data_IF_897073554740
#
_entry.id   IF_897073554740
#
_cell.length_a   1.000
_cell.length_b   1.000
_cell.length_c   1.000
_cell.angle_alpha   90.00
_cell.angle_beta   90.00
_cell.angle_gamma   90.00
#
_symmetry.space_group_name_H-M   'P 1'
#
loop_
_entity.id
_entity.type
_entity.pdbx_description
1 polymer ?
#
# COMPACT_ATOMS: atom_id res chain seq x y z
N UNK A 1 -17.66 -64.09 6.17
CA UNK A 1 -16.63 -62.82 6.48
C UNK A 1 -16.67 -61.82 5.40
N UNK A 2 -16.25 -62.40 4.35
CA UNK A 2 -15.80 -61.10 3.35
C UNK A 2 -17.29 -60.16 2.85
N UNK A 3 -18.03 -60.48 3.30
CA UNK A 3 -19.53 -59.48 2.97
C UNK A 3 -19.41 -58.63 3.85
N UNK A 4 -19.18 -59.16 5.69
CA UNK A 4 -19.27 -58.05 6.44
C UNK A 4 -17.97 -57.67 6.92
N UNK A 5 -16.93 -57.54 5.70
CA UNK A 5 -15.76 -56.34 5.73
C UNK A 5 -16.08 -55.91 4.76
N UNK A 6 -16.59 -56.12 3.74
CA UNK A 6 -16.84 -55.16 2.61
C UNK A 6 -18.11 -54.31 2.98
N UNK A 7 -18.60 -54.79 3.59
CA UNK A 7 -19.90 -53.26 4.20
C UNK A 7 -19.27 -52.42 4.93
N UNK A 8 -18.50 -52.40 5.60
CA UNK A 8 -17.57 -52.02 6.83
C UNK A 8 -16.59 -51.03 5.76
N UNK A 9 -16.16 -51.35 4.74
CA UNK A 9 -15.13 -50.88 4.04
C UNK A 9 -16.23 -49.45 3.07
N UNK A 10 -17.06 -50.01 2.44
CA UNK A 10 -17.74 -49.11 1.87
C UNK A 10 -18.93 -47.75 2.49
N UNK A 11 -18.88 -48.14 3.94
CA UNK A 11 -19.58 -47.00 4.64
C UNK A 11 -18.34 -46.48 5.35
N UNK A 12 -17.00 -46.89 5.39
CA UNK A 12 -16.07 -45.93 5.95
C UNK A 12 -15.76 -45.47 4.59
N UNK A 13 -15.61 -45.37 3.74
CA UNK A 13 -15.26 -44.56 2.14
C UNK A 13 -16.42 -43.73 1.82
N UNK A 14 -18.07 -43.91 2.35
CA UNK A 14 -18.79 -43.43 1.84
C UNK A 14 -18.30 -41.88 3.18
N UNK A 15 -18.43 -42.33 4.30
CA UNK A 15 -18.37 -41.17 5.26
C UNK A 15 -16.99 -40.59 5.48
N UNK A 16 -16.09 -41.03 4.36
CA UNK A 16 -14.62 -40.36 4.19
C UNK A 16 -15.27 -39.21 3.29
N UNK A 17 -16.11 -39.99 2.29
CA UNK A 17 -16.43 -38.79 0.56
C UNK A 17 -17.61 -37.83 1.47
N UNK A 18 -18.37 -38.15 2.37
CA UNK A 18 -19.33 -37.08 2.81
C UNK A 18 -17.94 -36.24 4.14
N UNK A 19 -17.35 -36.32 4.38
CA UNK A 19 -15.88 -35.32 5.32
C UNK A 19 -15.37 -34.44 4.61
N UNK A 20 -14.85 -35.15 3.02
CA UNK A 20 -14.05 -34.44 2.04
C UNK A 20 -15.13 -33.54 1.69
N UNK A 21 -16.09 -34.05 1.30
CA UNK A 21 -16.79 -33.04 0.09
C UNK A 21 -18.40 -32.77 0.47
N UNK A 22 -18.58 -33.41 1.49
CA UNK A 22 -20.26 -32.37 2.28
C UNK A 22 -20.02 -31.68 3.07
N UNK A 23 -21.41 -30.83 3.56
CA UNK A 23 -21.18 -30.23 4.36
C UNK A 23 -20.98 -29.92 6.09
N UNK A 24 -20.13 -31.00 6.19
CA UNK A 24 -19.23 -31.31 7.32
C UNK A 24 -17.80 -30.35 7.45
N UNK A 25 -17.52 -30.71 5.62
CA UNK A 25 -16.34 -29.74 5.43
C UNK A 25 -16.21 -28.03 5.97
N UNK A 26 -17.51 -27.24 5.52
CA UNK A 26 -17.73 -26.37 5.93
C UNK A 26 -17.72 -25.42 7.16
N UNK A 27 -18.35 -26.85 8.19
CA UNK A 27 -18.16 -26.90 9.75
C UNK A 27 -16.82 -27.51 10.42
N UNK A 28 -15.47 -28.16 9.39
CA UNK A 28 -14.75 -28.70 9.92
C UNK A 28 -13.53 -27.04 9.95
N UNK A 29 -13.45 -26.45 8.52
CA UNK A 29 -12.85 -25.47 8.31
C UNK A 29 -13.64 -24.26 8.67
N UNK A 30 -13.62 -24.60 10.24
CA UNK A 30 -14.24 -23.24 10.68
C UNK A 30 -13.33 -21.89 10.27
N UNK A 31 -14.45 -20.80 8.98
CA UNK A 31 -13.87 -19.79 8.82
C UNK A 31 -12.86 -19.21 9.30
N UNK A 32 -11.67 -19.48 8.91
CA UNK A 32 -9.75 -19.06 8.99
C UNK A 32 -9.81 -18.38 7.44
N UNK A 33 -10.80 -17.68 7.37
CA UNK A 33 -9.80 -16.65 6.26
C UNK A 33 -8.78 -15.61 6.86
N UNK A 34 -7.83 -15.98 6.60
CA UNK A 34 -6.54 -14.87 6.94
C UNK A 34 -7.39 -13.77 6.53
N UNK A 35 -7.49 -12.84 8.04
CA UNK A 35 -7.96 -11.07 8.07
C UNK A 35 -6.83 -10.61 6.82
N UNK A 36 -7.28 -9.89 5.61
CA UNK A 36 -6.65 -8.95 5.13
C UNK A 36 -6.08 -7.97 5.48
N UNK A 37 -4.30 -7.91 4.99
CA UNK A 37 -3.75 -6.73 5.63
C UNK A 37 -4.19 -5.34 5.37
N UNK A 38 -4.69 -4.57 6.39
CA UNK A 38 -5.05 -3.59 6.28
C UNK A 38 -3.83 -2.01 6.87
N UNK A 39 -4.01 -1.19 5.85
CA UNK A 39 -2.96 -0.30 6.47
C UNK A 39 -3.86 0.69 7.47
N UNK A 40 -3.07 0.69 9.10
CA UNK A 40 -3.65 1.26 9.61
C UNK A 40 -2.98 2.49 10.65
N UNK A 41 -1.67 2.70 10.02
CA UNK A 41 -1.19 4.16 10.18
C UNK A 41 -0.13 4.29 8.73
N UNK A 42 -0.11 5.68 8.52
CA UNK A 42 1.03 5.92 7.88
C UNK A 42 1.86 7.37 8.28
N UNK A 43 2.88 7.51 7.77
CA UNK A 43 3.76 8.75 8.47
C UNK A 43 4.75 8.47 7.29
N UNK A 44 4.77 10.07 6.76
CA UNK A 44 5.86 10.68 5.41
C UNK A 44 6.29 12.12 6.72
N UNK A 45 7.50 12.22 6.49
CA UNK A 45 8.13 13.24 7.42
C UNK A 45 9.94 13.39 7.01
N UNK A 46 10.42 14.37 6.68
CA UNK A 46 11.65 15.22 6.99
C UNK A 46 12.06 14.29 7.97
N UNK A 47 11.62 13.90 8.87
CA UNK A 47 12.53 13.74 10.49
C UNK A 47 11.60 12.19 10.93
N UNK A 48 12.31 11.68 11.48
CA UNK A 48 11.90 10.59 12.00
C UNK A 48 10.28 11.05 13.15
N UNK A 49 9.36 10.02 12.82
CA UNK A 49 8.32 10.06 14.18
C UNK A 49 8.80 9.85 15.19
N UNK A 50 8.34 10.58 15.75
CA UNK A 50 8.45 10.78 17.53
C UNK A 50 8.57 9.61 18.49
N UNK A 51 7.59 8.46 18.00
CA UNK A 51 7.70 6.90 18.71
C UNK A 51 7.74 6.17 17.61
N UNK A 52 9.52 6.19 17.07
CA UNK A 52 9.97 5.91 16.36
C UNK A 52 10.15 3.93 16.50
N UNK A 53 9.58 3.20 17.74
CA UNK A 53 10.04 2.01 18.27
C UNK A 53 9.04 1.45 17.91
N UNK A 54 7.93 1.65 17.27
CA UNK A 54 6.07 0.97 17.12
C UNK A 54 6.00 0.71 15.51
N UNK A 55 6.77 1.11 15.02
CA UNK A 55 6.68 1.32 13.42
C UNK A 55 7.33 -0.28 12.99
N UNK A 56 6.16 -0.72 11.88
CA UNK A 56 6.61 -2.10 11.26
C UNK A 56 7.54 -2.31 10.19
N UNK A 57 7.40 -1.14 9.30
CA UNK A 57 8.38 -1.11 8.14
C UNK A 57 8.53 0.60 8.36
N UNK A 58 9.42 0.58 7.99
CA UNK A 58 10.04 2.28 7.38
C UNK A 58 11.07 2.21 6.03
N UNK A 59 11.11 3.07 5.73
CA UNK A 59 11.65 3.83 4.54
C UNK A 59 12.53 4.81 4.80
N UNK A 60 13.97 4.58 5.05
CA UNK A 60 14.62 6.05 5.20
C UNK A 60 15.43 6.51 3.85
N UNK A 61 15.14 7.03 2.77
CA UNK A 61 15.56 7.10 1.71
C UNK A 61 15.49 8.85 0.92
N UNK A 62 16.33 8.93 -0.16
CA UNK A 62 15.87 10.27 -0.58
C UNK A 62 14.42 10.38 -1.30
N UNK A 63 13.65 10.14 -0.57
CA UNK A 63 11.85 9.80 -1.23
C UNK A 63 11.10 11.10 -0.91
N UNK A 64 11.52 12.51 -0.99
CA UNK A 64 10.80 13.75 -0.88
C UNK A 64 10.92 14.30 -1.65
N UNK A 65 10.33 15.47 -2.04
CA UNK A 65 10.86 17.07 -2.87
C UNK A 65 10.85 17.91 -1.72
N UNK A 66 11.75 18.92 -2.28
CA UNK A 66 11.74 20.26 -1.81
C UNK A 66 10.12 20.99 -1.90
N UNK A 67 9.42 20.33 -2.63
CA UNK A 67 7.96 21.23 -2.80
C UNK A 67 6.87 20.02 -2.13
N UNK A 68 7.21 19.37 -1.50
CA UNK A 68 6.48 18.33 -0.92
C UNK A 68 5.31 18.88 0.82
N UNK A 69 4.47 18.76 0.23
CA UNK A 69 3.45 19.38 0.94
C UNK A 69 2.32 18.45 2.00
N UNK A 70 2.09 17.31 1.59
CA UNK A 70 1.05 16.39 1.81
C UNK A 70 1.46 15.04 1.05
N UNK A 71 0.98 14.13 1.24
CA UNK A 71 0.34 12.45 0.88
C UNK A 71 -0.45 11.97 0.91
N UNK A 72 -0.82 11.29 -0.21
CA UNK A 72 -1.97 9.86 -0.38
C UNK A 72 -1.47 8.87 -0.67
N UNK A 73 -2.28 7.36 -0.27
CA UNK A 73 -1.71 6.58 -0.29
C UNK A 73 -2.71 5.44 -0.91
N UNK A 74 -2.56 4.28 -1.29
CA UNK A 74 -3.33 3.62 -1.47
C UNK A 74 -2.51 1.66 -1.42
N UNK A 75 -3.36 1.04 -0.87
CA UNK A 75 -2.88 -0.37 -0.71
C UNK A 75 -3.82 -1.04 -1.24
N UNK A 76 -3.09 -2.24 -2.23
CA UNK A 76 -3.97 -2.89 -2.59
C UNK A 76 -4.33 -4.11 -2.19
N UNK A 77 -4.33 -4.56 -0.66
CA UNK A 77 -4.26 -5.42 0.03
C UNK A 77 -3.48 -6.65 -0.16
N UNK A 78 -2.49 -6.75 -0.83
CA UNK A 78 -1.99 -8.19 -1.36
C UNK A 78 -0.26 -7.75 -1.01
N UNK A 79 0.11 -6.45 -0.93
CA UNK A 79 1.56 -6.45 -0.54
C UNK A 79 2.09 -4.94 -1.44
N UNK A 80 1.07 -4.27 -2.25
CA UNK A 80 1.59 -3.28 -2.46
C UNK A 80 1.00 -1.90 -1.47
N UNK A 81 1.74 -0.83 -0.94
CA UNK A 81 1.96 0.24 -0.84
C UNK A 81 2.24 1.20 -1.76
N UNK A 82 1.43 2.06 -2.78
CA UNK A 82 1.68 3.05 -3.12
C UNK A 82 1.52 4.76 -2.87
N UNK A 83 2.34 5.52 -2.68
CA UNK A 83 2.21 6.78 -1.88
C UNK A 83 2.49 8.15 -2.77
N UNK A 84 1.90 8.35 -3.01
CA UNK A 84 2.25 9.84 -3.66
C UNK A 84 1.96 10.51 -2.80
N UNK A 85 3.16 11.46 -3.25
CA UNK A 85 3.17 12.76 -2.57
C UNK A 85 2.79 14.04 -3.53
N UNK A 86 2.21 14.67 -2.25
CA UNK A 86 0.94 16.42 -2.93
C UNK A 86 1.94 17.47 -3.02
N UNK A 87 2.44 18.33 -4.10
CA UNK A 87 2.40 19.33 -3.98
C UNK A 87 1.75 20.14 -4.04
N UNK A 88 2.13 21.64 -3.58
CA UNK A 88 1.12 22.81 -3.39
C UNK A 88 0.42 23.12 -4.71
N UNK A 89 0.57 23.18 -5.79
CA UNK A 89 -0.26 23.28 -6.94
C UNK A 89 -1.20 22.03 -7.44
N UNK A 90 -0.86 20.34 -6.85
CA UNK A 90 -1.73 19.93 -6.85
C UNK A 90 -2.32 19.88 -5.69
N UNK A 91 -2.14 20.20 -4.42
CA UNK A 91 -3.39 20.58 -3.51
C UNK A 91 -3.83 21.36 -3.51
N UNK A 92 -4.26 22.63 -4.59
CA UNK A 92 -4.83 23.92 -4.90
C UNK A 92 -5.77 23.88 -6.18
N UNK A 93 -5.26 22.34 -6.80
CA UNK A 93 -6.13 22.10 -7.80
C UNK A 93 -6.87 20.93 -7.09
N UNK A 94 -7.05 20.44 -6.21
CA UNK A 94 -7.89 19.45 -5.58
C UNK A 94 -8.68 20.18 -5.15
N UNK A 95 -8.92 21.84 -4.92
CA UNK A 95 -9.56 22.27 -3.94
C UNK A 95 -8.83 22.99 -2.65
N UNK A 96 -8.07 22.29 -2.14
CA UNK A 96 -7.31 23.25 -1.14
C UNK A 96 -6.79 24.22 -1.36
N UNK A 97 -6.37 24.81 0.05
CA UNK A 97 -5.63 25.93 0.24
C UNK A 97 -4.37 25.12 0.23
N UNK A 98 -3.29 26.07 -0.38
CA UNK A 98 -2.13 25.45 -0.22
C UNK A 98 -1.55 26.68 -1.07
N UNK A 99 -0.22 27.53 -0.37
CA UNK A 99 0.56 28.34 -1.28
C UNK A 99 1.67 27.22 -2.19
N UNK A 100 1.17 27.92 -3.83
CA UNK A 100 2.08 27.13 -4.47
C UNK A 100 3.58 27.74 -4.17
N UNK A 101 4.90 26.84 -3.69
CA UNK A 101 6.31 27.15 -3.60
C UNK A 101 6.79 26.66 -5.29
N UNK A 102 7.78 28.07 -5.56
CA UNK A 102 8.60 27.69 -6.64
C UNK A 102 9.44 26.71 -6.16
N UNK A 103 9.61 25.79 -6.35
CA UNK A 103 10.57 24.84 -6.10
C UNK A 103 11.57 24.02 -7.19
N UNK A 104 12.88 24.17 -6.60
CA UNK A 104 13.82 23.76 -7.96
C UNK A 104 13.19 21.91 -8.55
N UNK A 105 12.28 22.07 -9.46
CA UNK A 105 12.11 20.74 -9.99
C UNK A 105 13.08 19.06 -9.71
N UNK A 106 12.32 18.45 -8.90
CA UNK A 106 13.25 16.91 -8.47
C UNK A 106 14.28 17.40 -8.06
N UNK A 107 14.80 18.25 -6.80
CA UNK A 107 15.61 17.78 -5.90
C UNK A 107 15.09 17.01 -4.94
N UNK A 108 15.49 15.37 -5.26
CA UNK A 108 15.09 14.74 -4.10
C UNK A 108 15.64 14.81 -2.66
N UNK A 109 15.28 15.36 -1.60
CA UNK A 109 15.22 15.34 -0.30
C UNK A 109 15.28 14.08 0.88
N UNK A 110 15.72 13.81 1.25
CA UNK A 110 15.93 12.66 2.35
C UNK A 110 14.64 12.51 3.17
N UNK A 111 14.09 12.26 3.79
CA UNK A 111 12.46 11.92 3.92
C UNK A 111 12.87 10.32 4.41
N UNK A 112 11.66 10.04 5.59
CA UNK A 112 11.11 8.93 6.27
C UNK A 112 9.22 8.83 6.09
N UNK A 113 9.11 7.51 5.66
CA UNK A 113 8.18 7.12 5.33
C UNK A 113 8.00 5.81 6.28
N UNK A 114 6.99 5.44 7.34
CA UNK A 114 6.89 4.57 8.02
C UNK A 114 5.38 4.27 8.02
N UNK A 115 5.21 2.67 7.94
CA UNK A 115 3.65 1.98 7.75
C UNK A 115 3.45 0.95 8.74
N UNK A 116 2.46 1.20 9.23
CA UNK A 116 1.64 -0.18 10.55
C UNK A 116 0.40 -0.49 9.34
N UNK A 117 0.04 -1.91 9.65
CA UNK A 117 -0.68 -2.65 9.36
C UNK A 117 -1.72 -3.36 10.39
N UNK A 118 -2.60 -3.57 10.07
CA UNK A 118 -3.80 -4.44 11.01
C UNK A 118 -2.80 -5.61 11.39
N UNK A 119 -2.71 -6.33 10.37
CA UNK A 119 -2.04 -7.51 10.72
C UNK A 119 -0.15 -7.04 9.15
N UNK A 120 0.48 -7.48 9.22
CA UNK A 120 2.16 -7.36 9.48
C UNK A 120 1.93 -8.26 7.79
N UNK A 121 1.78 -7.46 6.40
CA UNK A 121 2.19 -8.46 5.23
C UNK A 121 3.38 -8.97 5.24
N UNK A 122 4.06 -10.78 5.09
CA UNK A 122 4.81 -11.18 4.76
C UNK A 122 5.83 -10.20 3.27
N UNK A 123 4.82 -9.85 2.09
CA UNK A 123 5.74 -9.25 1.30
C UNK A 123 4.73 -7.52 1.47
N UNK A 124 6.10 -6.84 1.33
CA UNK A 124 5.31 -5.12 0.93
C UNK A 124 6.26 -4.99 0.24
N UNK A 125 6.02 -4.34 -0.98
CA UNK A 125 6.85 -3.38 -1.76
C UNK A 125 5.92 -1.76 -1.92
N UNK A 126 6.95 -0.76 -1.25
CA UNK A 126 6.37 0.53 -1.38
C UNK A 126 6.66 1.53 -2.25
N UNK A 127 5.73 1.82 -2.81
CA UNK A 127 6.15 2.42 -4.18
C UNK A 127 5.86 4.09 -3.86
N UNK A 128 6.77 4.81 -4.83
CA UNK A 128 6.35 6.33 -4.14
C UNK A 128 6.46 7.10 -5.40
N UNK A 129 5.29 7.81 -5.46
CA UNK A 129 5.27 8.83 -6.36
C UNK A 129 5.18 10.12 -6.64
N UNK A 130 5.48 11.25 -7.45
CA UNK A 130 6.14 12.52 -6.41
C UNK A 130 4.63 13.24 -7.71
N UNK A 131 3.94 14.29 -7.11
CA UNK A 131 3.29 14.99 -8.26
C UNK A 131 3.87 16.17 -9.04
N UNK A 132 3.88 16.19 -10.00
CA UNK A 132 3.85 17.71 -10.47
C UNK A 132 2.57 18.24 -11.23
N UNK A 133 3.10 19.56 -10.59
CA UNK A 133 1.83 20.47 -10.54
C UNK A 133 1.67 20.73 -12.19
N UNK A 134 0.45 20.04 -12.85
CA UNK A 134 -0.14 20.88 -14.40
C UNK A 134 -1.07 22.09 -14.23
N UNK A 135 -0.44 22.95 -15.06
CA UNK A 135 -1.20 24.75 -14.93
C UNK A 135 -2.24 23.86 -15.71
N UNK A 136 -2.78 23.17 -16.16
CA UNK A 136 -4.13 22.61 -17.00
C UNK A 136 -5.47 22.30 -16.14
N UNK A 137 -5.04 22.37 -14.94
CA UNK A 137 -6.15 21.94 -13.82
C UNK A 137 -6.59 20.60 -14.14
N UNK A 138 -6.49 19.75 -15.00
CA UNK A 138 -7.67 18.44 -15.45
C UNK A 138 -7.04 17.33 -14.76
N UNK A 139 -5.85 17.25 -15.08
CA UNK A 139 -4.61 15.83 -14.50
C UNK A 139 -3.67 16.68 -13.52
N UNK A 140 -3.01 15.48 -12.88
CA UNK A 140 -1.67 15.08 -12.16
C UNK A 140 -0.63 14.70 -12.95
N UNK A 141 -0.11 15.31 -12.96
CA UNK A 141 1.61 14.16 -13.17
C UNK A 141 2.48 13.64 -12.05
N UNK A 142 2.61 12.45 -11.95
CA UNK A 142 2.95 11.85 -10.96
C UNK A 142 4.14 11.26 -11.70
N UNK A 143 5.45 11.37 -11.34
CA UNK A 143 6.67 10.33 -11.94
C UNK A 143 7.01 9.68 -10.44
N UNK A 144 7.15 8.05 -10.63
CA UNK A 144 7.82 7.16 -9.77
C UNK A 144 8.95 7.50 -9.32
N UNK A 145 9.88 7.73 -8.23
CA UNK A 145 10.85 7.65 -8.03
C UNK A 145 11.93 6.16 -7.59
N UNK A 146 10.62 5.37 -6.89
CA UNK A 146 11.42 4.08 -6.55
C UNK A 146 10.39 3.02 -5.88
N UNK A 147 10.86 1.84 -5.43
CA UNK A 147 10.16 0.90 -5.30
C UNK A 147 11.28 0.02 -4.07
N UNK A 148 10.58 0.03 -2.65
CA UNK A 148 11.44 -0.40 -1.37
C UNK A 148 10.93 -1.59 -1.10
N UNK A 149 11.41 -2.90 -0.88
CA UNK A 149 10.79 -4.10 -1.00
C UNK A 149 11.12 -4.52 0.36
N UNK A 150 9.91 -5.20 0.77
CA UNK A 150 10.59 -5.70 2.23
C UNK A 150 10.28 -7.08 2.13
N UNK A 151 10.45 -8.11 2.86
CA UNK A 151 9.69 -9.49 3.26
C UNK A 151 10.30 -9.92 4.24
N UNK A 152 8.98 -10.58 5.34
CA UNK A 152 8.87 -11.31 6.58
C UNK A 152 9.48 -9.52 7.38
N UNK A 153 8.90 -8.18 6.85
CA UNK A 153 9.21 -6.96 7.80
C UNK A 153 10.65 -6.61 7.31
N UNK A 154 12.03 -7.19 6.93
CA UNK A 154 13.15 -7.08 6.48
C UNK A 154 12.90 -6.06 5.12
N UNK A 155 14.07 -5.11 5.03
CA UNK A 155 14.08 -4.49 3.99
C UNK A 155 14.96 -5.50 2.92
N UNK A 156 14.49 -5.64 2.07
CA UNK A 156 15.68 -6.10 0.93
C UNK A 156 15.98 -5.31 -0.05
N UNK A 157 15.70 -4.42 -0.14
CA UNK A 157 16.27 -3.43 -1.15
C UNK A 157 15.72 -2.61 -1.93
N UNK A 158 16.31 -1.89 -3.01
CA UNK A 158 15.39 -0.44 -3.86
C UNK A 158 15.48 -1.60 -5.01
N UNK A 159 14.65 -0.83 -6.03
CA UNK A 159 14.33 -0.97 -7.44
C UNK A 159 14.00 0.51 -8.18
N UNK A 160 14.75 0.99 -9.28
CA UNK A 160 14.33 1.53 -9.30
C UNK A 160 13.19 1.95 -9.99
N UNK A 161 12.66 2.39 -10.70
CA UNK A 161 11.22 2.58 -11.81
C UNK A 161 11.90 1.75 -12.89
N UNK A 162 11.58 1.49 -14.23
CA UNK A 162 11.24 1.47 -15.49
C UNK A 162 11.58 2.49 -16.21
N UNK A 163 12.38 2.99 -17.07
CA UNK A 163 12.25 4.07 -17.92
C UNK A 163 11.18 4.34 -18.24
N UNK A 164 10.27 3.17 -19.35
CA UNK A 164 9.24 3.40 -19.81
C UNK A 164 7.97 3.26 -18.99
N UNK A 165 7.69 3.67 -17.90
CA UNK A 165 6.88 3.45 -16.78
C UNK A 165 6.61 4.23 -15.44
N UNK A 166 7.92 5.10 -15.32
CA UNK A 166 8.13 5.98 -14.17
C UNK A 166 7.16 6.89 -14.62
N UNK A 167 6.14 7.29 -14.85
CA UNK A 167 5.26 8.43 -14.70
C UNK A 167 4.13 7.67 -15.26
N UNK A 168 2.95 8.75 -14.38
CA UNK A 168 1.28 8.10 -14.68
C UNK A 168 0.64 9.68 -14.43
N UNK A 169 -0.66 9.42 -15.69
CA UNK A 169 -1.13 10.81 -15.72
C UNK A 169 -2.68 10.45 -14.44
N UNK A 170 -2.71 11.09 -13.66
CA UNK A 170 -4.18 10.71 -12.94
C UNK A 170 -5.37 12.04 -13.40
N UNK A 171 -6.10 11.64 -14.37
CA UNK A 171 -7.17 12.85 -13.60
C UNK A 171 -7.54 13.33 -12.33
N UNK A 172 -7.86 14.64 -12.25
CA UNK A 172 -8.21 15.47 -11.25
C UNK A 172 -9.00 14.58 -10.31
N UNK A 173 -10.22 13.86 -10.38
CA UNK A 173 -11.06 13.54 -10.16
C UNK A 173 -11.43 11.40 -9.33
N UNK A 174 -9.93 11.02 -9.97
CA UNK A 174 -9.22 9.94 -9.42
C UNK A 174 -8.47 10.28 -8.40
N UNK A 175 -7.11 11.23 -8.37
CA UNK A 175 -7.24 11.79 -7.22
C UNK A 175 -7.99 12.39 -6.22
N UNK A 176 -8.94 12.83 -6.50
CA UNK A 176 -10.08 12.99 -5.68
C UNK A 176 -10.27 11.87 -4.95
N UNK A 177 -10.72 10.69 -5.35
CA UNK A 177 -11.46 9.43 -5.15
C UNK A 177 -10.45 9.17 -4.00
N UNK A 178 -9.13 8.96 -4.70
CA UNK A 178 -8.57 8.40 -3.89
C UNK A 178 -8.02 9.21 -2.50
N UNK A 179 -8.16 10.53 -2.90
CA UNK A 179 -8.40 11.61 -1.10
C UNK A 179 -9.25 11.58 -0.54
N UNK A 180 -10.33 10.92 -0.65
CA UNK A 180 -11.90 10.29 -0.24
C UNK A 180 -11.77 8.91 0.09
N UNK A 181 -10.68 8.35 0.07
CA UNK A 181 -10.61 7.31 0.48
C UNK A 181 -9.89 6.64 1.65
N UNK A 182 -8.71 7.78 1.65
CA UNK A 182 -7.64 7.60 2.78
C UNK A 182 -7.69 9.24 3.50
N UNK A 183 -8.11 10.09 2.93
CA UNK A 183 -7.76 11.31 3.53
C UNK A 183 -6.50 11.71 2.84
N UNK A 184 -6.50 12.86 2.78
CA UNK A 184 -4.90 13.67 2.81
C UNK A 184 -4.38 13.92 4.04
N UNK A 185 -3.17 13.33 3.78
CA UNK A 185 -2.18 13.73 4.94
C UNK A 185 -0.82 14.81 4.89
N UNK A 186 -1.17 15.96 6.05
CA UNK A 186 0.14 16.54 5.56
C UNK A 186 1.76 15.88 6.11
N UNK A 187 2.76 16.16 5.42
CA UNK A 187 3.73 16.01 6.01
C UNK A 187 4.50 16.77 7.05
N UNK A 188 4.97 15.88 7.83
CA UNK A 188 5.48 16.37 8.95
C UNK A 188 6.87 16.92 8.89
N UNK A 189 7.47 17.85 9.40
CA UNK A 189 8.99 18.74 9.34
C UNK A 189 9.66 17.86 10.18
#
# INVERSE_FOLDING_TARGET
MANKVMVIVVVAFAIVLLVAWGPLRDNLIGGVTPQVPKVSAVYVGTQKPSNSTGWQFMVEDRILTDCMVAFLYSFDGRGKLTVYEIDGGTLKALGLDSDVQDCDNGVLRYGVLAVNFTKKPEVLTVEVWLSKSSTERKDVYFKQIGNWRFVNGSYIGYTAPPMDRDYALLGIDEVRELMNRTGIHYISP
#
